data_IF_385301202942
#
_entry.id   IF_385301202942
#
_cell.length_a   1.000
_cell.length_b   1.000
_cell.length_c   1.000
_cell.angle_alpha   90.00
_cell.angle_beta   90.00
_cell.angle_gamma   90.00
#
_symmetry.space_group_name_H-M   'P 1'
#
loop_
_entity.id
_entity.type
_entity.pdbx_description
1 polymer ?
#
# COMPACT_ATOMS: atom_id res chain seq x y z
N UNK A 1 3.84 10.72 -49.70
CA UNK A 1 4.28 10.79 -48.45
C UNK A 1 3.76 9.73 -47.52
N UNK A 2 3.03 8.95 -47.54
CA UNK A 2 1.66 8.74 -46.56
C UNK A 2 2.99 6.62 -46.38
N UNK A 3 3.42 6.24 -47.47
CA UNK A 3 3.63 5.13 -47.17
C UNK A 3 4.98 5.08 -46.28
N UNK A 4 5.40 5.77 -45.55
CA UNK A 4 6.22 6.15 -44.55
C UNK A 4 5.60 5.93 -43.33
N UNK A 5 4.33 6.90 -42.96
CA UNK A 5 3.74 7.40 -42.04
C UNK A 5 2.83 5.59 -41.59
N UNK A 6 2.47 4.97 -42.79
CA UNK A 6 1.61 3.54 -42.53
C UNK A 6 3.20 2.71 -41.67
N UNK A 7 4.02 2.80 -42.18
CA UNK A 7 5.19 1.99 -41.40
C UNK A 7 5.72 2.40 -40.14
N UNK A 8 5.95 3.57 -40.03
CA UNK A 8 5.90 3.71 -38.49
C UNK A 8 4.83 3.92 -38.02
N UNK A 9 3.50 3.79 -37.96
CA UNK A 9 2.43 3.71 -37.43
C UNK A 9 2.48 1.83 -36.87
N UNK A 10 2.55 1.04 -38.38
CA UNK A 10 3.04 -0.54 -37.77
C UNK A 10 4.00 -0.90 -37.23
N UNK A 11 5.04 -0.15 -36.82
CA UNK A 11 5.88 -0.66 -35.96
C UNK A 11 5.79 0.04 -34.89
N UNK A 12 5.33 1.26 -34.56
CA UNK A 12 4.67 1.80 -33.36
C UNK A 12 3.60 0.85 -32.55
N UNK A 13 2.70 0.17 -33.00
CA UNK A 13 1.78 -0.67 -33.17
C UNK A 13 2.29 -1.97 -32.60
N UNK A 14 3.15 -2.13 -33.06
CA UNK A 14 4.35 -3.46 -32.65
C UNK A 14 4.92 -3.17 -31.46
N UNK A 15 5.40 -1.67 -31.38
CA UNK A 15 6.33 -1.52 -30.12
C UNK A 15 4.83 -0.79 -28.85
N UNK A 16 3.65 -1.28 -28.90
CA UNK A 16 2.96 -0.45 -28.10
C UNK A 16 3.29 -1.71 -26.94
N UNK A 17 3.46 -1.21 -25.98
CA UNK A 17 3.74 -1.98 -24.52
C UNK A 17 2.44 -2.66 -24.34
N UNK A 18 2.20 -3.96 -24.84
CA UNK A 18 1.01 -5.09 -24.11
C UNK A 18 1.53 -5.78 -23.45
N UNK A 19 2.79 -5.08 -22.33
CA UNK A 19 3.70 -5.51 -21.26
C UNK A 19 3.11 -4.70 -20.68
N UNK A 20 2.02 -4.17 -20.36
CA UNK A 20 1.46 -3.55 -19.00
C UNK A 20 0.41 -3.76 -18.47
N UNK A 21 -0.22 -4.90 -18.73
CA UNK A 21 -1.08 -5.34 -18.11
C UNK A 21 -0.38 -6.96 -17.31
N UNK A 22 0.43 -7.76 -17.74
CA UNK A 22 1.21 -8.17 -17.00
C UNK A 22 1.83 -8.19 -15.54
N UNK A 23 2.50 -7.06 -16.15
CA UNK A 23 3.29 -6.01 -15.04
C UNK A 23 2.74 -5.56 -14.07
N UNK A 24 1.14 -4.87 -14.39
CA UNK A 24 0.76 -4.42 -13.01
C UNK A 24 -0.49 -5.31 -12.52
N UNK A 25 -0.31 -6.20 -13.02
CA UNK A 25 -1.40 -7.50 -12.16
C UNK A 25 0.18 -8.02 -11.07
N UNK A 26 1.36 -8.62 -11.72
CA UNK A 26 2.30 -8.97 -10.53
C UNK A 26 2.64 -7.76 -10.19
N UNK A 27 2.60 -6.56 -9.86
CA UNK A 27 3.01 -5.63 -9.30
C UNK A 27 1.70 -5.35 -8.20
N UNK A 28 0.23 -5.96 -8.60
CA UNK A 28 -0.76 -5.39 -7.86
C UNK A 28 -0.78 -6.44 -6.78
N UNK A 29 -0.25 -7.68 -6.99
CA UNK A 29 -0.37 -8.77 -5.92
C UNK A 29 1.25 -8.74 -5.49
N UNK A 30 1.89 -8.13 -5.54
CA UNK A 30 3.31 -7.51 -4.72
C UNK A 30 3.18 -6.69 -3.84
N UNK A 31 2.28 -5.69 -4.58
CA UNK A 31 2.32 -4.70 -2.95
C UNK A 31 1.20 -5.23 -2.18
N UNK A 32 -0.17 -6.03 -2.81
CA UNK A 32 -0.67 -6.51 -1.67
C UNK A 32 -0.58 -7.44 -0.92
N UNK A 33 0.15 -7.73 -1.08
CA UNK A 33 0.98 -9.10 -0.18
C UNK A 33 1.63 -8.19 0.70
N UNK A 34 2.56 -6.97 0.66
CA UNK A 34 3.78 -6.11 1.40
C UNK A 34 2.59 -5.62 2.55
N UNK A 35 1.63 -5.31 2.12
CA UNK A 35 0.30 -4.56 3.45
C UNK A 35 0.23 -5.18 4.15
N UNK A 36 -0.33 -6.41 3.83
CA UNK A 36 -0.80 -7.65 4.44
C UNK A 36 0.62 -8.26 5.36
N UNK A 37 1.76 -8.61 4.88
CA UNK A 37 2.71 -8.80 5.62
C UNK A 37 3.41 -7.54 7.03
N UNK A 38 3.09 -6.24 6.51
CA UNK A 38 3.26 -5.11 7.20
C UNK A 38 2.31 -5.42 8.27
N UNK A 39 1.21 -5.25 7.95
CA UNK A 39 0.33 -5.61 9.20
C UNK A 39 0.32 -7.04 9.95
N UNK A 40 0.81 -7.86 9.56
CA UNK A 40 0.90 -9.39 9.93
C UNK A 40 2.51 -9.23 11.00
N UNK A 41 3.38 -8.37 10.42
CA UNK A 41 4.80 -8.51 11.09
C UNK A 41 4.02 -7.40 12.64
N UNK A 42 3.24 -6.54 12.39
CA UNK A 42 3.47 -5.13 13.42
C UNK A 42 2.45 -6.06 14.67
N UNK A 43 1.38 -7.00 14.41
CA UNK A 43 0.90 -8.21 15.25
C UNK A 43 1.35 -9.21 15.68
N UNK A 44 2.70 -9.46 15.06
CA UNK A 44 3.50 -10.93 15.60
C UNK A 44 4.34 -10.04 16.52
N UNK A 45 5.03 -8.47 16.45
CA UNK A 45 5.93 -7.89 17.53
C UNK A 45 4.94 -7.45 18.63
N UNK A 46 3.47 -7.22 18.53
CA UNK A 46 3.08 -6.89 19.89
C UNK A 46 2.70 -7.89 20.34
N UNK A 47 2.27 -9.18 19.97
CA UNK A 47 1.62 -10.76 20.56
C UNK A 47 3.08 -11.47 21.02
N UNK A 48 4.39 -11.26 20.75
CA UNK A 48 5.89 -11.99 21.32
C UNK A 48 5.89 -10.83 22.13
N UNK A 49 5.93 -9.53 22.31
CA UNK A 49 6.34 -8.50 23.17
C UNK A 49 5.53 -8.52 24.56
N UNK A 50 4.27 -8.56 24.08
CA UNK A 50 3.36 -8.34 25.49
C UNK A 50 3.11 -10.22 25.93
N UNK A 51 3.39 -11.15 25.13
CA UNK A 51 3.55 -12.06 25.76
C UNK A 51 5.04 -12.20 26.49
N UNK A 52 6.19 -11.91 26.02
CA UNK A 52 7.90 -12.19 26.81
C UNK A 52 7.19 -10.69 28.09
N UNK A 53 6.32 -9.63 28.07
CA UNK A 53 6.37 -8.48 29.42
C UNK A 53 5.34 -9.46 30.22
N UNK A 54 4.32 -9.57 29.94
CA UNK A 54 3.35 -10.54 30.88
C UNK A 54 3.91 -11.91 31.54
N UNK A 55 5.14 -12.60 31.05
CA UNK A 55 5.74 -13.79 31.62
C UNK A 55 7.00 -12.75 32.81
N UNK A 56 7.51 -12.12 32.71
CA UNK A 56 8.41 -11.35 33.16
C UNK A 56 8.32 -10.66 34.63
N UNK A 57 6.74 -9.77 34.56
CA UNK A 57 6.13 -9.16 35.21
C UNK A 57 4.94 -9.98 35.88
N UNK A 58 4.88 -11.10 35.58
CA UNK A 58 3.70 -12.82 36.30
C UNK A 58 2.70 -11.57 36.28
N UNK A 59 2.26 -10.89 35.22
CA UNK A 59 0.99 -9.80 35.26
C UNK A 59 -0.07 -10.68 34.74
N UNK A 60 -1.15 -11.05 35.38
CA UNK A 60 -2.12 -11.53 34.16
C UNK A 60 -2.34 -10.86 32.67
N UNK A 61 -3.02 -11.82 31.56
CA UNK A 61 -2.82 -10.86 30.36
C UNK A 61 -3.20 -9.75 29.71
N UNK A 62 -2.99 -8.55 31.06
CA UNK A 62 -3.56 -7.18 30.89
C UNK A 62 -2.48 -6.20 30.08
N UNK A 63 -0.68 -6.54 29.98
CA UNK A 63 -0.39 -6.22 28.82
C UNK A 63 -0.59 -6.61 27.24
N UNK A 64 -1.03 -7.92 26.98
CA UNK A 64 -1.28 -8.37 26.45
C UNK A 64 -2.57 -7.55 25.49
N UNK A 65 -3.53 -7.34 26.81
CA UNK A 65 -4.86 -6.68 25.79
C UNK A 65 -3.79 -4.87 25.70
N UNK A 66 -3.28 -4.39 26.59
CA UNK A 66 -2.85 -3.26 26.26
C UNK A 66 -2.07 -2.97 24.88
N UNK A 67 -1.45 -4.34 24.58
CA UNK A 67 -0.54 -4.47 23.42
C UNK A 67 -1.18 -4.71 21.82
N UNK A 68 -2.36 -5.05 22.25
CA UNK A 68 -3.25 -5.72 20.98
C UNK A 68 -3.60 -4.08 20.97
N UNK A 69 -4.59 -4.09 21.79
CA UNK A 69 -5.00 -2.79 21.41
C UNK A 69 -4.08 -1.03 20.98
N UNK A 70 -2.83 -1.15 21.52
CA UNK A 70 -2.11 -0.45 21.31
C UNK A 70 -1.37 -1.01 19.59
N UNK A 71 -0.89 -2.23 19.01
CA UNK A 71 -0.22 -2.33 18.07
C UNK A 71 -1.73 -2.77 16.92
N UNK A 72 -2.87 -2.75 17.47
CA UNK A 72 -4.17 -2.71 16.09
C UNK A 72 -3.81 -1.25 16.09
N UNK A 73 -3.72 -0.28 16.88
CA UNK A 73 -3.87 1.18 16.50
C UNK A 73 -3.14 1.38 15.87
N UNK A 74 -1.47 0.88 16.00
CA UNK A 74 -0.55 1.56 15.41
C UNK A 74 -0.55 1.29 13.53
N UNK A 75 -1.18 -0.37 13.43
CA UNK A 75 -1.07 -1.13 12.29
C UNK A 75 -2.46 -0.28 11.19
N UNK A 76 -3.80 0.02 11.92
CA UNK A 76 -4.92 1.48 11.25
C UNK A 76 -3.99 2.82 10.80
N UNK A 77 -3.54 2.33 11.56
CA UNK A 77 -2.36 4.10 11.55
C UNK A 77 -1.26 4.27 10.13
N UNK A 78 -0.61 2.69 10.59
CA UNK A 78 -0.37 2.66 8.60
C UNK A 78 -0.80 2.12 7.54
N UNK A 79 -2.21 1.96 7.46
CA UNK A 79 -2.76 1.78 6.65
C UNK A 79 -3.41 3.11 5.93
N UNK A 80 -4.17 3.78 6.74
CA UNK A 80 -3.99 5.11 6.46
C UNK A 80 -3.44 5.45 5.86
N UNK A 81 -1.73 5.87 6.43
CA UNK A 81 -1.06 6.24 5.82
C UNK A 81 -0.44 5.27 4.72
N UNK A 82 -0.75 4.53 4.32
CA UNK A 82 -0.40 3.82 3.09
C UNK A 82 -1.69 4.81 2.12
N UNK A 83 -2.97 4.73 2.51
CA UNK A 83 -4.00 4.99 1.77
C UNK A 83 -3.90 6.20 1.30
N UNK A 84 -3.44 7.33 2.61
CA UNK A 84 -3.40 8.61 1.93
C UNK A 84 -1.97 9.68 1.24
N UNK A 85 -1.57 8.62 0.89
CA UNK A 85 -0.47 8.46 0.08
C UNK A 85 -1.20 8.55 -1.41
N UNK A 86 -1.92 6.88 -1.61
CA UNK A 86 -2.45 6.94 -2.90
C UNK A 86 -3.45 7.61 -3.01
N UNK A 87 -4.19 8.06 -2.34
CA UNK A 87 -5.23 8.94 -2.67
C UNK A 87 -4.40 10.03 -3.81
N UNK A 88 -5.22 10.60 -4.75
CA UNK A 88 -4.53 11.99 -5.56
C UNK A 88 -5.14 12.89 -4.88
N UNK A 89 -4.16 13.68 -4.23
CA UNK A 89 -4.31 14.92 -4.22
C UNK A 89 -5.45 15.64 -4.99
N UNK A 90 -6.54 15.84 -4.24
CA UNK A 90 -7.57 16.51 -5.35
C UNK A 90 -7.13 17.78 -5.24
N UNK A 91 -7.06 17.94 -6.45
CA UNK A 91 -7.11 19.99 -6.73
C UNK A 91 -8.24 20.22 -6.71
N UNK A 92 -7.93 21.25 -5.11
CA UNK A 92 -8.76 22.08 -4.42
C UNK A 92 -8.30 23.12 -4.72
N UNK A 93 -7.69 23.75 -5.83
CA UNK A 93 -7.47 25.03 -5.94
C UNK A 93 -7.29 25.66 -7.51
N UNK A 94 -8.49 25.98 -8.04
CA UNK A 94 -8.88 26.82 -8.64
C UNK A 94 -10.20 27.21 -9.53
N UNK A 95 -11.32 27.40 -8.23
CA UNK A 95 -12.80 27.95 -8.37
C UNK A 95 -12.70 29.25 -8.31
N UNK A 96 -11.32 30.22 -7.90
CA UNK A 96 -11.06 31.34 -8.25
C UNK A 96 -10.80 31.99 -9.64
N UNK A 97 -11.12 32.20 -11.27
CA UNK A 97 -10.58 33.23 -12.20
C UNK A 97 -12.17 33.28 -12.92
N UNK A 98 -13.23 33.99 -12.05
CA UNK A 98 -14.02 34.81 -12.36
C UNK A 98 -13.54 35.85 -13.81
N UNK A 99 -13.57 35.60 -15.06
CA UNK A 99 -13.62 37.15 -15.87
C UNK A 99 -14.06 36.35 -17.38
#
# INVERSE_FOLDING_TARGET
>A
MDDLNTRLSAAREANRPKEQRGLNEATTYGIATRLVAELIAGLLVGVLFGWYLDRLFDTKPWLMILFLIMGSAAGIMNVMRAAKQMAPKSTHDESDESN
#
